data_IF_616798642897
#
_entry.id   IF_616798642897
#
_cell.length_a   1.000
_cell.length_b   1.000
_cell.length_c   1.000
_cell.angle_alpha   90.00
_cell.angle_beta   90.00
_cell.angle_gamma   90.00
#
_symmetry.space_group_name_H-M   'P 1'
#
loop_
_entity.id
_entity.type
_entity.pdbx_description
1 polymer ?
#
# COMPACT_ATOMS: atom_id res chain seq x y z
N UNK A 1 3.94 33.48 46.50
CA UNK A 1 2.89 33.86 45.36
C UNK A 1 3.92 33.14 44.30
N UNK A 2 3.25 32.37 43.05
CA UNK A 2 3.82 32.00 41.99
C UNK A 2 3.87 32.97 41.34
N UNK A 3 5.06 32.91 40.56
CA UNK A 3 5.37 33.57 39.80
C UNK A 3 4.29 32.96 38.25
N UNK A 4 3.81 34.11 37.24
CA UNK A 4 3.00 34.10 36.82
C UNK A 4 3.49 33.63 35.17
N UNK A 5 3.32 32.32 34.45
CA UNK A 5 4.19 31.96 33.43
C UNK A 5 2.94 31.60 32.32
N UNK A 6 3.64 32.53 30.65
CA UNK A 6 3.12 32.23 29.86
C UNK A 6 2.11 30.95 29.76
N UNK A 7 1.19 30.61 28.39
CA UNK A 7 0.57 29.75 28.55
C UNK A 7 1.79 28.45 27.56
N UNK A 8 2.46 28.71 26.91
CA UNK A 8 3.58 28.48 26.02
C UNK A 8 4.61 27.69 27.17
N UNK A 9 5.06 28.60 27.96
CA UNK A 9 5.63 28.15 29.42
C UNK A 9 5.19 27.04 30.48
N UNK A 10 3.70 27.10 30.66
CA UNK A 10 3.05 25.63 30.88
C UNK A 10 3.13 24.85 30.05
N UNK A 11 2.57 25.04 28.29
CA UNK A 11 2.36 23.88 28.14
C UNK A 11 4.01 22.75 28.24
N UNK A 12 4.84 23.81 27.85
CA UNK A 12 6.53 23.13 28.07
C UNK A 12 6.78 22.28 28.90
N UNK A 13 6.54 22.59 30.13
CA UNK A 13 6.77 22.20 31.13
C UNK A 13 5.84 20.90 31.92
N UNK A 14 4.52 21.15 31.07
CA UNK A 14 3.73 19.70 31.00
C UNK A 14 4.13 18.72 30.46
N UNK A 15 4.78 19.04 29.15
CA UNK A 15 5.05 18.13 28.01
C UNK A 15 6.78 17.58 28.67
N UNK A 16 7.10 18.30 29.36
CA UNK A 16 8.46 17.53 29.30
C UNK A 16 8.69 16.83 30.84
N UNK A 17 7.30 16.78 31.97
CA UNK A 17 7.06 16.40 33.07
C UNK A 17 6.32 15.08 32.18
N UNK A 18 5.84 14.77 31.17
CA UNK A 18 5.38 13.82 31.06
C UNK A 18 6.11 12.30 30.05
N UNK A 19 5.60 11.20 30.91
CA UNK A 19 6.77 10.29 30.27
C UNK A 19 5.96 9.66 28.80
N UNK A 20 6.76 8.92 28.07
CA UNK A 20 6.15 8.47 26.99
C UNK A 20 5.82 7.20 27.89
N UNK A 21 4.50 6.64 27.07
CA UNK A 21 3.88 5.70 27.63
C UNK A 21 4.56 4.56 26.54
N UNK A 22 5.38 3.24 27.41
CA UNK A 22 6.42 2.14 27.07
C UNK A 22 4.92 0.92 26.49
N UNK A 23 4.07 0.78 27.54
CA UNK A 23 3.23 -0.33 27.16
C UNK A 23 2.61 -0.25 25.78
N UNK A 24 2.46 -1.61 25.51
CA UNK A 24 1.48 -1.94 24.31
C UNK A 24 0.87 -3.35 24.18
N UNK A 25 0.04 -3.29 23.49
CA UNK A 25 -0.73 -4.46 22.91
C UNK A 25 -1.03 -4.70 21.04
N UNK A 26 -1.35 -5.79 21.41
CA UNK A 26 -1.61 -6.02 19.71
C UNK A 26 -3.10 -6.30 20.02
N UNK A 27 -3.99 -5.28 19.16
CA UNK A 27 -5.53 -5.18 18.90
C UNK A 27 -5.84 -5.72 17.42
N UNK A 28 -7.16 -6.01 17.24
CA UNK A 28 -7.53 -6.33 16.10
C UNK A 28 -7.43 -4.87 15.42
N UNK A 29 -7.58 -4.78 13.81
CA UNK A 29 -7.49 -4.19 12.94
C UNK A 29 -9.21 -3.08 13.51
N UNK A 30 -9.81 -3.94 13.41
CA UNK A 30 -11.07 -3.30 13.69
C UNK A 30 -11.44 -2.29 15.11
N UNK A 31 -10.30 -2.94 15.88
CA UNK A 31 -10.30 -2.29 17.69
C UNK A 31 -8.97 -1.51 17.36
N UNK A 32 -8.23 -1.05 16.64
CA UNK A 32 -7.10 -0.34 16.10
C UNK A 32 -7.85 1.62 16.24
N UNK A 33 -9.22 1.45 15.72
CA UNK A 33 -9.32 2.85 15.78
C UNK A 33 -9.22 3.81 17.38
N UNK A 34 -8.21 5.10 16.61
CA UNK A 34 -8.03 5.70 18.12
C UNK A 34 -6.80 5.48 18.98
N UNK A 35 -5.81 3.91 17.98
CA UNK A 35 -5.39 3.85 19.14
C UNK A 35 -3.77 4.36 18.03
N UNK A 36 -2.26 4.49 19.04
CA UNK A 36 -1.39 4.74 18.20
C UNK A 36 -0.54 3.53 17.98
N UNK A 37 0.28 3.72 16.64
CA UNK A 37 1.52 2.53 16.93
C UNK A 37 2.40 2.62 17.68
N UNK A 38 2.26 1.58 18.45
CA UNK A 38 3.55 1.39 19.21
C UNK A 38 5.32 1.18 18.52
N UNK A 39 5.19 1.27 17.17
CA UNK A 39 6.52 0.79 16.75
C UNK A 39 6.02 1.28 14.95
N UNK A 40 6.73 1.54 13.99
CA UNK A 40 6.64 1.46 12.45
C UNK A 40 6.44 0.15 11.85
N UNK A 41 5.80 0.56 10.95
CA UNK A 41 4.62 -0.97 10.43
C UNK A 41 5.45 -0.88 8.95
N UNK A 42 6.24 -1.84 8.37
CA UNK A 42 6.63 -2.19 6.89
C UNK A 42 6.15 -2.92 6.33
N UNK A 43 5.86 -2.83 5.28
CA UNK A 43 5.26 -3.24 4.06
C UNK A 43 6.15 -4.68 3.85
N UNK A 44 4.80 -6.12 4.00
CA UNK A 44 6.07 -7.63 4.29
C UNK A 44 6.32 -7.83 2.43
N UNK A 45 5.99 -7.32 1.64
CA UNK A 45 6.48 -7.49 0.15
C UNK A 45 6.18 -5.86 -1.15
N UNK A 46 6.86 -6.17 -1.99
CA UNK A 46 6.07 -5.57 -3.05
C UNK A 46 4.35 -5.41 -2.83
N UNK A 47 3.61 -4.41 -3.66
CA UNK A 47 2.35 -4.25 -4.10
C UNK A 47 2.10 -3.72 -5.12
N UNK A 48 1.55 -4.22 -6.25
CA UNK A 48 1.22 -5.41 -6.42
C UNK A 48 2.37 -6.62 -6.45
N UNK A 49 1.98 -7.71 -5.83
CA UNK A 49 3.43 -8.99 -5.94
C UNK A 49 3.73 -9.56 -6.87
N UNK A 50 3.05 -9.44 -8.02
CA UNK A 50 2.50 -9.74 -9.44
C UNK A 50 2.07 -8.80 -10.11
N UNK A 51 3.18 -8.63 -11.72
CA UNK A 51 2.13 -8.30 -12.99
C UNK A 51 0.89 -9.00 -13.30
N UNK A 52 0.27 -7.22 -13.63
CA UNK A 52 -1.79 -7.66 -13.85
C UNK A 52 -1.83 -6.60 -14.66
N UNK A 53 -2.72 -7.15 -15.46
CA UNK A 53 -3.81 -6.00 -16.02
C UNK A 53 -4.25 -5.04 -15.40
N UNK A 54 -4.01 -3.96 -15.74
CA UNK A 54 -4.46 -2.08 -15.06
C UNK A 54 -6.03 -2.32 -15.89
N UNK A 55 -6.37 -2.71 -16.60
CA UNK A 55 -8.04 -2.66 -17.42
C UNK A 55 -8.44 -4.46 -18.21
N UNK A 56 -9.27 -4.80 -17.79
CA UNK A 56 -9.55 -5.60 -18.75
C UNK A 56 -9.58 -5.38 -20.24
N UNK A 57 -9.18 -6.52 -21.10
CA UNK A 57 -8.34 -6.15 -22.68
C UNK A 57 -7.90 -7.41 -22.92
N UNK A 58 -6.53 -7.09 -23.79
CA UNK A 58 -5.85 -8.09 -24.37
C UNK A 58 -4.35 -7.89 -24.02
N UNK A 59 -4.12 -9.08 -23.16
CA UNK A 59 -2.56 -9.00 -23.33
C UNK A 59 -1.96 -9.35 -24.74
N UNK A 60 -1.23 -8.28 -24.98
CA UNK A 60 -0.57 -8.51 -26.70
C UNK A 60 0.81 -8.02 -26.70
N UNK A 61 1.94 -8.83 -27.36
CA UNK A 61 3.15 -8.66 -27.30
C UNK A 61 3.26 -7.71 -28.02
N UNK A 62 3.78 -6.10 -27.82
CA UNK A 62 3.79 -5.42 -28.42
C UNK A 62 6.01 -5.07 -28.33
N UNK A 63 5.87 -5.48 -30.15
CA UNK A 63 7.14 -5.43 -30.29
C UNK A 63 7.76 -3.47 -30.78
N UNK A 64 9.29 -3.62 -30.66
CA UNK A 64 9.51 -2.27 -29.98
C UNK A 64 8.57 -0.58 -30.60
N UNK A 65 8.32 -1.33 -32.21
CA UNK A 65 7.31 -0.77 -32.73
C UNK A 65 5.77 -0.53 -32.44
N UNK A 66 5.33 -0.93 -31.69
CA UNK A 66 3.76 -0.91 -31.58
C UNK A 66 3.50 -2.01 -32.78
N UNK A 67 1.65 -2.32 -32.34
CA UNK A 67 1.17 -3.39 -33.75
C UNK A 67 0.87 -2.26 -34.60
N UNK A 68 1.11 -2.61 -36.13
CA UNK A 68 0.26 -1.64 -37.24
C UNK A 68 -1.28 -1.67 -37.45
N UNK A 69 -1.49 -0.51 -37.74
CA UNK A 69 -2.83 -0.27 -37.78
C UNK A 69 -3.48 -1.26 -38.57
N UNK A 70 -4.81 -2.15 -38.25
CA UNK A 70 -5.47 -2.94 -38.70
C UNK A 70 -4.77 -4.21 -38.51
N UNK A 71 -4.19 -4.71 -37.74
CA UNK A 71 -3.17 -5.59 -37.50
C UNK A 71 -5.12 -6.87 -36.87
N UNK A 72 -5.05 -8.08 -37.42
CA UNK A 72 -5.58 -8.89 -36.35
C UNK A 72 -5.15 -10.35 -36.25
N UNK A 73 -5.18 -10.24 -34.35
CA UNK A 73 -4.80 -11.07 -33.34
C UNK A 73 -5.99 -12.31 -33.09
N UNK A 74 -5.73 -13.70 -32.80
CA UNK A 74 -6.65 -14.48 -32.48
C UNK A 74 -6.23 -14.20 -30.89
N UNK A 75 -7.60 -14.46 -30.16
CA UNK A 75 -7.96 -14.91 -28.88
C UNK A 75 -6.99 -16.61 -28.62
N UNK A 76 -6.31 -16.24 -27.78
CA UNK A 76 -5.76 -17.54 -28.09
C UNK A 76 -5.98 -18.37 -26.30
N UNK A 77 -6.33 -17.33 -25.47
CA UNK A 77 -7.15 -18.13 -24.38
C UNK A 77 -7.45 -16.71 -23.44
N UNK A 78 -7.40 -16.95 -22.42
CA UNK A 78 -7.85 -16.00 -21.36
C UNK A 78 -7.29 -16.03 -19.92
N UNK A 79 -7.07 -15.05 -18.87
CA UNK A 79 -6.60 -14.91 -17.37
C UNK A 79 -7.70 -14.46 -17.08
N UNK A 80 -8.86 -15.06 -16.33
CA UNK A 80 -9.55 -14.02 -15.20
C UNK A 80 -8.62 -14.20 -14.03
N UNK A 81 -9.01 -12.85 -13.09
CA UNK A 81 -9.09 -12.94 -11.76
C UNK A 81 -8.45 -14.45 -10.92
N UNK A 82 -7.36 -14.77 -10.30
CA UNK A 82 -7.29 -15.89 -9.61
C UNK A 82 -6.53 -16.73 -10.71
N UNK A 83 -6.57 -16.90 -11.62
CA UNK A 83 -6.31 -17.93 -12.57
C UNK A 83 -4.90 -17.29 -12.91
N UNK A 84 -4.19 -18.22 -14.10
CA UNK A 84 -3.04 -18.36 -15.11
C UNK A 84 -3.51 -18.64 -16.63
N UNK A 85 -3.50 -17.95 -17.29
CA UNK A 85 -3.04 -18.79 -18.78
C UNK A 85 -1.45 -19.57 -18.64
N UNK A 86 -2.14 -20.78 -18.93
CA UNK A 86 -0.47 -21.67 -19.00
C UNK A 86 -0.39 -22.17 -20.41
N UNK A 87 -0.83 -21.63 -21.68
CA UNK A 87 -0.48 -21.24 -22.82
C UNK A 87 0.85 -20.49 -22.88
N UNK A 88 1.05 -19.91 -24.15
CA UNK A 88 2.17 -19.28 -24.58
C UNK A 88 1.28 -18.18 -25.75
N UNK A 89 1.71 -16.68 -25.50
CA UNK A 89 1.25 -15.15 -26.43
C UNK A 89 2.40 -15.32 -27.23
N UNK A 90 2.36 -16.30 -28.43
CA UNK A 90 3.40 -16.51 -29.49
C UNK A 90 3.42 -15.50 -30.36
N UNK A 91 4.07 -14.75 -31.59
CA UNK A 91 4.23 -14.05 -32.31
C UNK A 91 2.93 -14.87 -33.38
#
# INVERSE_FOLDING_TARGET
MAELITLEQARQRVRAAADTLVEFASVSLLDAVGHRLAEDHHAAGPWPATDRAAMDGYAVRAGGGGLAEGTRLRVVGACPAGQTFSGTVAD
#
